data_IF_522261897684
#
_entry.id   IF_522261897684
#
_cell.length_a   1.000
_cell.length_b   1.000
_cell.length_c   1.000
_cell.angle_alpha   90.00
_cell.angle_beta   90.00
_cell.angle_gamma   90.00
#
_symmetry.space_group_name_H-M   'P 1'
#
loop_
_entity.id
_entity.type
_entity.pdbx_description
1 polymer ?
#
# COMPACT_ATOMS: atom_id res chain seq x y z
N UNK A 1 -21.77 3.88 -17.82
CA UNK A 1 -20.58 4.50 -17.43
C UNK A 1 -19.63 3.67 -16.30
N UNK A 2 -18.11 3.37 -16.29
CA UNK A 2 -17.85 2.24 -15.67
C UNK A 2 -16.70 3.02 -15.37
N UNK A 3 -16.88 3.25 -13.47
CA UNK A 3 -16.63 4.06 -12.87
C UNK A 3 -15.02 3.72 -12.08
N UNK A 4 -14.02 4.50 -12.68
CA UNK A 4 -12.78 3.88 -11.77
C UNK A 4 -13.46 3.86 -9.76
N UNK A 5 -12.70 3.08 -9.18
CA UNK A 5 -12.97 2.65 -8.26
C UNK A 5 -12.00 2.29 -7.03
N UNK A 6 -12.00 2.57 -6.19
CA UNK A 6 -10.51 2.38 -4.82
C UNK A 6 -11.25 1.44 -4.14
N UNK A 7 -11.30 0.51 -4.24
CA UNK A 7 -12.12 -0.57 -3.09
C UNK A 7 -11.36 -0.62 -2.29
N UNK A 8 -10.15 0.00 -1.60
CA UNK A 8 -9.65 0.02 -0.30
C UNK A 8 -10.80 1.05 0.76
N UNK A 9 -11.35 0.36 1.99
CA UNK A 9 -12.02 0.94 3.37
C UNK A 9 -11.45 2.23 3.36
N UNK A 10 -10.23 2.51 3.64
CA UNK A 10 -9.59 3.79 4.05
C UNK A 10 -8.34 4.47 3.16
N UNK A 11 -8.94 4.63 2.04
CA UNK A 11 -8.07 4.98 1.09
C UNK A 11 -6.60 6.10 1.29
N UNK A 12 -6.67 7.02 2.88
CA UNK A 12 -5.80 7.46 3.22
C UNK A 12 -5.68 7.52 4.33
N UNK A 13 -5.51 6.12 4.38
CA UNK A 13 -4.20 5.66 5.76
C UNK A 13 -4.88 5.94 6.92
N UNK A 14 -5.59 6.36 7.27
CA UNK A 14 -6.15 7.68 8.30
C UNK A 14 -6.68 6.54 9.57
N UNK A 15 -6.59 4.78 9.32
CA UNK A 15 -6.94 4.00 10.46
C UNK A 15 -5.43 2.98 10.33
N UNK A 16 -5.45 2.41 11.49
CA UNK A 16 -3.98 2.16 11.47
C UNK A 16 -3.91 0.47 11.12
N UNK A 17 -2.98 0.45 10.37
CA UNK A 17 -3.07 -1.28 9.67
C UNK A 17 -2.45 -2.24 10.97
N UNK A 18 -2.86 -3.68 10.96
CA UNK A 18 -2.22 -4.47 11.28
C UNK A 18 -0.83 -4.45 11.70
N UNK A 19 0.23 -4.83 12.83
CA UNK A 19 1.21 -5.08 12.75
C UNK A 19 1.74 -6.44 13.14
N UNK A 20 3.06 -6.37 12.79
CA UNK A 20 4.18 -8.01 13.02
C UNK A 20 5.24 -7.25 13.17
N UNK A 21 6.08 -7.55 14.34
CA UNK A 21 7.31 -7.24 14.78
C UNK A 21 8.06 -5.72 14.85
N UNK A 22 6.60 -4.66 14.66
CA UNK A 22 6.91 -3.51 14.83
C UNK A 22 5.90 -2.57 15.81
N UNK A 23 6.09 -1.58 15.83
CA UNK A 23 5.49 -0.48 16.90
C UNK A 23 5.03 0.42 15.69
N UNK A 24 3.63 0.47 16.17
CA UNK A 24 2.63 1.95 15.51
C UNK A 24 2.58 3.17 16.32
N UNK A 25 2.87 4.68 15.50
CA UNK A 25 2.23 5.79 16.52
C UNK A 25 1.73 6.44 15.08
N UNK A 26 0.81 7.14 15.79
CA UNK A 26 -0.24 8.02 15.10
C UNK A 26 0.60 9.71 15.05
N UNK A 27 0.91 10.13 13.66
CA UNK A 27 1.28 11.46 13.24
C UNK A 27 0.53 12.26 13.58
N UNK A 28 0.61 14.04 13.52
CA UNK A 28 -0.25 14.81 13.73
C UNK A 28 -0.98 15.16 12.69
N UNK A 29 -0.43 14.63 11.58
CA UNK A 29 -1.36 14.67 9.90
C UNK A 29 -1.69 13.51 10.34
N UNK A 30 -2.40 12.50 11.26
CA UNK A 30 -3.39 11.46 11.51
C UNK A 30 -2.76 10.23 10.74
N UNK A 31 -1.73 10.64 9.91
CA UNK A 31 -0.89 8.96 9.64
C UNK A 31 -0.59 8.22 10.55
N UNK A 32 0.18 7.13 10.25
CA UNK A 32 0.38 6.24 11.07
C UNK A 32 2.48 5.90 10.36
N UNK A 33 2.98 5.74 11.51
CA UNK A 33 4.61 5.01 11.05
C UNK A 33 4.87 3.95 12.04
N UNK A 34 5.07 3.29 11.08
CA UNK A 34 5.59 1.60 11.35
C UNK A 34 7.12 1.40 11.39
N UNK A 35 7.34 0.97 12.92
CA UNK A 35 8.82 0.99 12.80
C UNK A 35 9.24 -0.04 13.71
N UNK A 36 9.89 -0.98 12.99
CA UNK A 36 10.19 -2.38 13.56
C UNK A 36 11.28 -2.04 14.79
N UNK A 37 10.51 -3.52 15.65
CA UNK A 37 11.30 -4.05 16.58
C UNK A 37 12.33 -5.03 16.78
N UNK A 38 12.58 -5.48 15.21
CA UNK A 38 13.47 -6.75 15.06
C UNK A 38 13.40 -6.03 13.50
N UNK A 39 14.49 -7.34 12.47
CA UNK A 39 15.30 -7.02 11.66
C UNK A 39 14.25 -7.38 10.58
N UNK A 40 12.93 -8.01 10.77
CA UNK A 40 12.26 -8.20 9.73
C UNK A 40 10.53 -7.98 10.18
N UNK A 41 9.98 -6.93 9.80
CA UNK A 41 8.71 -6.79 10.24
C UNK A 41 7.67 -6.12 9.37
N UNK A 42 6.25 -6.45 9.54
CA UNK A 42 5.07 -5.75 8.16
C UNK A 42 4.30 -4.70 8.96
N UNK A 43 3.49 -4.23 7.75
CA UNK A 43 2.22 -3.73 8.21
C UNK A 43 1.32 -4.39 7.19
N UNK A 44 0.41 -4.72 8.00
CA UNK A 44 -0.92 -5.78 7.02
C UNK A 44 -2.01 -4.80 6.84
N UNK A 45 -1.57 -5.39 4.99
CA UNK A 45 -3.24 -5.08 4.58
C UNK A 45 -4.44 -5.79 4.23
N UNK A 46 -5.98 -5.31 5.09
CA UNK A 46 -6.67 -6.14 5.01
C UNK A 46 -8.17 -5.71 3.51
N UNK A 47 -8.21 -6.92 3.46
CA UNK A 47 -9.62 -6.79 2.57
C UNK A 47 -9.23 -6.29 1.16
N UNK A 48 -7.82 -7.13 0.59
CA UNK A 48 -7.73 -7.19 -0.76
C UNK A 48 -8.58 -8.34 -1.25
N UNK A 49 -9.14 -8.00 -1.93
CA UNK A 49 -9.58 -9.39 -2.92
C UNK A 49 -7.97 -9.92 -4.06
N UNK A 50 -8.06 -11.41 -4.01
CA UNK A 50 -7.48 -11.85 -5.04
C UNK A 50 -7.18 -11.42 -6.61
N UNK A 51 -6.23 -11.42 -7.09
CA UNK A 51 -6.10 -10.75 -8.22
C UNK A 51 -6.48 -9.23 -8.35
N UNK A 52 -7.00 -8.54 -7.51
CA UNK A 52 -6.75 -7.01 -7.57
C UNK A 52 -5.34 -6.43 -7.66
N UNK A 53 -4.83 -5.32 -7.92
CA UNK A 53 -3.72 -4.40 -7.64
C UNK A 53 -4.11 -3.91 -6.49
N UNK A 54 -3.38 -4.23 -5.30
CA UNK A 54 -2.78 -3.10 -4.29
C UNK A 54 -1.44 -2.17 -5.35
N UNK A 55 -2.04 -1.08 -4.42
CA UNK A 55 -0.67 0.53 -4.63
C UNK A 55 -0.95 0.98 -3.84
N UNK A 56 0.42 1.45 -3.29
CA UNK A 56 0.53 2.03 -1.95
C UNK A 56 1.55 2.91 -2.24
N UNK A 57 1.16 3.94 -1.36
CA UNK A 57 2.47 5.69 -1.07
C UNK A 57 3.25 5.58 0.35
N UNK A 58 4.15 5.26 0.39
CA UNK A 58 5.08 5.33 1.75
C UNK A 58 6.29 6.08 1.61
N UNK A 59 6.70 6.66 3.05
CA UNK A 59 7.87 7.19 3.10
C UNK A 59 8.46 5.95 3.69
N UNK A 60 9.93 6.40 3.58
CA UNK A 60 11.09 6.22 4.21
C UNK A 60 12.24 6.18 3.43
N UNK A 61 13.04 6.15 4.78
CA UNK A 61 14.46 6.57 4.57
C UNK A 61 15.49 5.35 4.20
N UNK A 62 14.78 4.09 4.12
CA UNK A 62 15.64 2.90 3.64
C UNK A 62 14.09 2.15 3.08
N UNK A 63 13.71 2.87 1.94
CA UNK A 63 12.90 2.18 0.76
C UNK A 63 13.34 0.94 0.12
N UNK A 64 14.36 1.05 0.20
CA UNK A 64 15.04 -0.39 -0.53
C UNK A 64 15.05 -1.49 0.24
N UNK A 65 14.98 -1.33 1.53
CA UNK A 65 14.66 -2.31 2.46
C UNK A 65 13.29 -3.29 2.66
N UNK A 66 12.40 -2.39 1.92
CA UNK A 66 10.93 -2.55 1.78
C UNK A 66 10.44 -3.64 0.47
N UNK A 67 9.04 -4.24 0.93
CA UNK A 67 8.52 -5.37 -0.16
C UNK A 67 7.31 -5.61 0.00
N UNK A 68 5.74 -5.12 -0.66
CA UNK A 68 4.75 -5.69 -1.00
C UNK A 68 4.43 -7.43 -0.87
N UNK A 69 5.04 -7.51 0.04
CA UNK A 69 4.86 -9.16 0.75
C UNK A 69 3.16 -9.83 0.30
N UNK A 70 3.34 -10.90 -0.43
CA UNK A 70 1.87 -11.48 -1.23
C UNK A 70 1.38 -10.97 -2.25
N UNK A 71 2.10 -10.33 -2.77
CA UNK A 71 1.87 -10.12 -3.96
C UNK A 71 3.04 -9.70 -5.25
N UNK A 72 2.73 -9.48 -6.82
CA UNK A 72 3.52 -10.18 -7.40
C UNK A 72 3.52 -8.28 -8.27
N UNK A 73 4.95 -7.67 -8.05
CA UNK A 73 5.30 -6.34 -8.27
C UNK A 73 5.02 -6.21 -9.83
N UNK A 74 4.39 -4.88 -10.01
CA UNK A 74 4.14 -4.84 -11.54
C UNK A 74 4.32 -3.26 -11.60
N UNK A 75 4.64 -2.47 -10.70
CA UNK A 75 4.74 -0.97 -10.90
C UNK A 75 5.84 0.00 -9.77
N UNK A 76 6.64 0.41 -10.43
CA UNK A 76 7.67 1.42 -8.78
C UNK A 76 8.17 2.43 -9.20
N UNK A 77 6.96 3.81 -8.82
CA UNK A 77 7.12 4.70 -9.39
C UNK A 77 7.80 5.42 -8.18
N UNK A 78 8.22 6.82 -8.33
CA UNK A 78 8.96 7.70 -7.44
C UNK A 78 8.68 7.69 -5.86
N UNK A 79 6.98 7.72 -5.64
CA UNK A 79 6.42 7.20 -4.42
C UNK A 79 5.29 6.20 -4.67
N UNK A 80 5.01 5.96 -5.29
CA UNK A 80 4.18 4.67 -5.47
C UNK A 80 5.04 3.36 -5.90
N UNK A 81 4.32 2.42 -5.13
CA UNK A 81 4.75 0.87 -5.49
C UNK A 81 2.92 0.34 -5.97
N UNK A 82 3.16 -0.45 -6.83
CA UNK A 82 1.83 -1.38 -6.93
C UNK A 82 2.37 -2.48 -7.51
N UNK A 83 1.27 -3.64 -7.04
CA UNK A 83 1.79 -5.26 -7.43
C UNK A 83 -0.10 -5.65 -6.97
N UNK A 84 -0.09 -7.01 -8.27
CA UNK A 84 -0.98 -7.74 -8.20
C UNK A 84 -1.18 -8.70 -6.90
N UNK A 85 -1.96 -8.92 -6.20
CA UNK A 85 -2.02 -9.49 -5.07
C UNK A 85 -2.52 -11.13 -5.64
N UNK A 86 -1.80 -11.91 -5.59
CA UNK A 86 -1.09 -13.51 -5.86
C UNK A 86 -1.83 -14.41 -5.28
N UNK A 87 -1.60 -13.55 -3.89
CA UNK A 87 -1.77 -15.40 -2.84
C UNK A 87 -3.15 -15.07 -1.94
N UNK A 88 -3.53 -15.95 -1.40
CA UNK A 88 -4.51 -16.03 -0.11
C UNK A 88 -3.65 -15.47 1.35
N UNK A 89 -2.40 -15.57 1.19
CA UNK A 89 -2.13 -15.15 2.28
C UNK A 89 -1.70 -13.98 2.72
N UNK A 90 -0.46 -13.12 3.51
CA UNK A 90 -0.61 -11.75 3.94
C UNK A 90 -0.09 -11.20 2.64
N UNK A 91 -1.02 -9.43 2.77
CA UNK A 91 -0.33 -9.12 1.86
C UNK A 91 -0.32 -7.62 2.96
N UNK A 92 1.30 -7.53 2.72
CA UNK A 92 1.80 -6.17 3.46
C UNK A 92 2.86 -5.35 3.38
N UNK A 93 3.03 -4.11 3.51
CA UNK A 93 4.41 -3.71 3.14
C UNK A 93 5.25 -4.46 4.16
N UNK A 94 6.77 -5.24 3.91
CA UNK A 94 6.90 -5.76 4.65
C UNK A 94 8.92 -5.58 4.21
N UNK A 95 8.95 -4.64 5.87
CA UNK A 95 10.76 -4.90 5.69
C UNK A 95 11.44 -5.97 6.01
N UNK A 96 12.22 -5.97 4.95
CA UNK A 96 13.52 -7.20 5.22
C UNK A 96 15.26 -6.53 5.45
N UNK A 97 15.49 -7.61 6.18
CA UNK A 97 16.73 -7.38 6.34
C UNK A 97 16.89 -5.92 7.10
N UNK A 98 17.73 -5.88 8.57
CA UNK A 98 17.81 -4.94 9.32
C UNK A 98 17.32 -3.63 9.48
N UNK A 99 15.43 -4.41 9.66
CA UNK A 99 14.69 -3.69 9.80
C UNK A 99 14.48 -3.05 11.26
N UNK A 100 15.44 -3.19 12.39
CA UNK A 100 15.42 -2.66 13.71
C UNK A 100 15.69 -1.68 13.43
N UNK A 101 14.18 -0.20 13.65
CA UNK A 101 14.74 0.60 13.72
C UNK A 101 14.31 1.56 12.84
N UNK A 102 14.39 0.80 11.40
CA UNK A 102 13.80 1.14 10.02
C UNK A 102 11.94 1.73 10.42
N UNK A 103 11.68 2.27 9.78
CA UNK A 103 10.52 3.20 10.14
C UNK A 103 9.60 3.43 8.22
N UNK A 104 8.53 3.67 7.99
CA UNK A 104 7.95 3.65 7.24
C UNK A 104 6.26 4.07 7.56
N UNK A 105 6.36 5.76 7.13
CA UNK A 105 4.70 6.12 6.95
C UNK A 105 4.26 5.46 5.90
N UNK A 106 2.58 5.14 6.06
CA UNK A 106 1.75 4.87 4.75
C UNK A 106 1.24 6.38 4.98
N UNK A 107 1.10 6.57 3.30
CA UNK A 107 0.22 8.49 3.36
C UNK A 107 -1.16 7.31 2.49
N UNK A 108 -1.20 6.53 1.86
CA UNK A 108 -1.94 6.18 0.55
C UNK A 108 -2.05 4.78 0.32
N UNK A 109 -3.59 4.13 0.52
CA UNK A 109 -3.84 3.29 0.02
C UNK A 109 -4.97 2.48 -1.09
N UNK A 110 -4.61 2.16 -2.34
CA UNK A 110 -4.96 1.80 -3.47
C UNK A 110 -5.23 0.62 -3.73
N UNK A 111 -6.44 -0.01 -3.60
CA UNK A 111 -7.40 -1.64 -4.42
C UNK A 111 -7.86 -1.57 -5.45
N UNK A 112 -7.76 -1.37 -6.16
CA UNK A 112 -8.27 -1.36 -7.61
C UNK A 112 -8.12 -2.84 -8.89
N UNK A 113 -9.26 -3.27 -9.39
CA UNK A 113 -9.52 -4.35 -10.47
C UNK A 113 -8.30 -3.99 -11.40
N UNK A 114 -7.99 -5.01 -11.96
CA UNK A 114 -6.64 -4.89 -13.11
C UNK A 114 -7.06 -3.81 -14.33
N UNK A 115 -8.35 -3.87 -14.42
CA UNK A 115 -8.94 -2.49 -15.54
C UNK A 115 -9.11 -1.49 -15.06
N UNK A 116 -9.38 -1.13 -13.73
CA UNK A 116 -9.20 0.49 -13.38
C UNK A 116 -8.08 0.67 -13.00
N UNK A 117 -7.00 -0.51 -12.24
CA UNK A 117 -5.41 0.38 -12.46
C UNK A 117 -4.81 0.41 -14.15
N UNK A 118 -5.19 -0.36 -15.04
CA UNK A 118 -4.37 0.20 -16.32
C UNK A 118 -5.64 1.00 -17.00
N UNK A 119 -6.46 1.60 -16.36
CA UNK A 119 -7.32 2.94 -17.02
C UNK A 119 -6.75 4.25 -16.49
N UNK A 120 -6.52 3.79 -15.16
CA UNK A 120 -5.57 5.04 -13.67
C UNK A 120 -4.36 5.47 -14.85
N UNK A 121 -3.42 4.18 -15.10
CA UNK A 121 -2.06 4.52 -15.86
C UNK A 121 -2.22 5.08 -17.66
N UNK A 122 -3.29 4.81 -18.16
CA UNK A 122 -3.64 5.68 -19.43
C UNK A 122 -4.34 6.98 -18.87
N UNK A 123 -4.60 7.24 -17.97
CA UNK A 123 -4.94 8.89 -17.52
C UNK A 123 -3.40 9.32 -17.14
N UNK A 124 -2.04 9.02 -17.02
CA UNK A 124 -0.88 8.82 -16.47
C UNK A 124 -1.02 9.39 -15.01
N UNK A 125 -1.74 8.66 -14.06
CA UNK A 125 -2.49 8.44 -12.57
C UNK A 125 -1.34 7.46 -11.81
N UNK A 126 -0.50 7.85 -10.82
CA UNK A 126 -0.69 6.26 -9.79
C UNK A 126 -1.78 5.82 -8.78
N UNK A 127 -2.66 6.39 -8.49
CA UNK A 127 -3.74 6.33 -7.57
C UNK A 127 -4.83 7.26 -8.42
N UNK A 128 -5.75 6.79 -7.26
CA UNK A 128 -6.90 7.68 -7.21
C UNK A 128 -7.45 7.61 -5.40
N UNK A 129 -7.76 9.04 -5.06
CA UNK A 129 -7.82 8.67 -3.44
C UNK A 129 -9.00 9.04 -2.87
N UNK A 130 -10.27 9.25 -4.07
CA UNK A 130 -11.77 9.33 -4.06
C UNK A 130 -12.69 7.47 -3.84
N UNK A 131 -13.57 7.69 -3.72
CA UNK A 131 -14.48 6.19 -3.66
C UNK A 131 -14.56 5.92 -5.23
N UNK A 132 -15.03 6.94 -6.32
CA UNK A 132 -15.25 7.08 -7.58
C UNK A 132 -14.70 8.19 -8.56
N UNK A 133 -14.02 7.97 -9.54
CA UNK A 133 -13.97 9.16 -10.82
C UNK A 133 -15.10 8.49 -11.38
N UNK A 134 -15.28 9.61 -12.47
CA UNK A 134 -16.00 9.56 -13.86
C UNK A 134 -14.91 9.10 -14.88
N UNK A 135 -15.42 8.45 -16.03
CA UNK A 135 -14.38 8.29 -17.00
C UNK A 135 -14.60 9.91 -17.60
N UNK A 136 -13.87 10.40 -18.14
CA UNK A 136 -13.65 11.58 -18.99
C UNK A 136 -14.00 10.75 -20.47
#
# INVERSE_FOLDING_TARGET
>A
MSLITNLYADPNALQQLNVWACNSRKNSDGKYVYTGSNNTWSALFHGIPLGCVLAIDFDSSRRDSFMIEGCTDMYRGSTTWAGVYTTGGNCSLFCTGDGNGVSATVNRIGVYTQDDWNRLRQYGLEWFDGGTMPLA
#
